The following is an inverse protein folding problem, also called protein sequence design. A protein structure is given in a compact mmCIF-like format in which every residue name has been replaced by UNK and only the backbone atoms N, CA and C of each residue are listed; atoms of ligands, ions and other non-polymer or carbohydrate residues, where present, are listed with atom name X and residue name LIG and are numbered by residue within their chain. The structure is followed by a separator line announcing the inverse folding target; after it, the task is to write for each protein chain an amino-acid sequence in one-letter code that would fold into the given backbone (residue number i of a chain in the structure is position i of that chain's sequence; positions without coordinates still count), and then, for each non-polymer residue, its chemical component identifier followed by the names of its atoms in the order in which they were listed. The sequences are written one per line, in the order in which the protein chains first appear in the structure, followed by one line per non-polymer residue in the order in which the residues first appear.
data_IF_909235841857
#
_entry.id   IF_909235841857
#
_cell.length_a   1.000
_cell.length_b   1.000
_cell.length_c   1.000
_cell.angle_alpha   90.00
_cell.angle_beta   90.00
_cell.angle_gamma   90.00
#
_symmetry.space_group_name_H-M   'P 1'
#
loop_
_entity.id
_entity.type
_entity.pdbx_description
1 polymer ?
#
# COMPACT_ATOMS: atom_id res chain seq x y z
N UNK A 1 -17.32 7.29 -5.13
CA UNK A 1 -16.85 6.57 -3.79
C UNK A 1 -16.85 7.33 -2.71
N UNK A 2 -16.81 6.25 -1.26
CA UNK A 2 -16.61 6.68 -0.32
C UNK A 2 -15.24 6.96 0.41
N UNK A 3 -14.75 8.17 0.97
CA UNK A 3 -13.92 8.27 1.78
C UNK A 3 -13.55 8.33 3.46
N UNK A 4 -13.17 7.91 3.72
CA UNK A 4 -12.82 7.54 5.57
C UNK A 4 -11.50 7.90 5.81
N UNK A 5 -11.07 8.37 6.97
CA UNK A 5 -10.38 9.23 7.63
C UNK A 5 -10.02 8.34 8.78
N UNK A 6 -10.85 7.85 9.55
CA UNK A 6 -10.76 7.13 10.89
C UNK A 6 -11.07 5.36 10.76
N UNK A 7 -10.45 4.62 11.41
CA UNK A 7 -10.92 3.22 11.36
C UNK A 7 -11.76 3.00 12.07
N UNK A 8 -12.61 3.87 12.88
CA UNK A 8 -13.71 3.55 13.64
C UNK A 8 -14.82 3.71 12.71
N UNK A 9 -15.11 4.91 11.59
CA UNK A 9 -15.49 4.92 10.37
C UNK A 9 -15.81 4.07 9.41
N UNK A 10 -14.68 3.58 9.02
CA UNK A 10 -14.16 2.29 8.10
C UNK A 10 -14.95 0.84 8.88
N UNK A 11 -14.82 0.77 9.49
CA UNK A 11 -15.08 -0.67 10.22
C UNK A 11 -16.18 -1.14 10.23
N UNK A 12 -17.42 -0.28 10.57
CA UNK A 12 -18.93 -0.84 10.12
C UNK A 12 -19.31 -0.98 8.57
N UNK A 13 -18.52 -0.51 8.11
CA UNK A 13 -18.58 -0.68 6.16
C UNK A 13 -17.82 -2.41 6.11
N UNK A 14 -16.75 -2.60 6.85
CA UNK A 14 -15.89 -3.67 6.60
C UNK A 14 -16.72 -4.78 6.92
N UNK A 15 -17.54 -4.38 8.08
CA UNK A 15 -18.47 -5.21 8.51
C UNK A 15 -18.97 -6.11 7.83
N UNK A 16 -20.29 -5.00 7.33
CA UNK A 16 -21.33 -5.02 6.31
C UNK A 16 -21.10 -5.72 5.21
N UNK A 17 -19.82 -5.37 4.69
CA UNK A 17 -19.26 -5.94 3.53
C UNK A 17 -18.74 -7.77 3.67
N UNK A 18 -18.29 -7.95 4.78
CA UNK A 18 -17.94 -9.47 5.21
C UNK A 18 -19.83 -10.17 5.79
N UNK A 19 -19.93 -9.50 6.40
CA UNK A 19 -21.42 -10.12 6.80
C UNK A 19 -22.81 -10.53 5.48
N UNK A 20 -22.24 -9.74 4.45
CA UNK A 20 -22.91 -10.21 2.92
C UNK A 20 -21.52 -11.24 1.98
N UNK A 21 -20.69 -11.89 2.64
CA UNK A 21 -19.63 -13.01 2.04
C UNK A 21 -19.07 -11.78 0.54
N UNK A 22 -18.86 -10.92 0.63
CA UNK A 22 -18.29 -10.53 -0.64
C UNK A 22 -16.34 -10.11 -0.34
N UNK A 23 -16.01 -10.22 -1.23
CA UNK A 23 -14.40 -10.01 -0.89
C UNK A 23 -14.05 -9.02 -1.43
N UNK A 24 -12.96 -8.38 -0.13
CA UNK A 24 -12.45 -7.20 -0.02
C UNK A 24 -10.82 -7.42 -0.50
N UNK A 25 -10.56 -6.81 -1.76
CA UNK A 25 -9.18 -6.54 -2.71
C UNK A 25 -8.50 -4.89 -1.99
N UNK A 26 -7.41 -5.15 -1.56
CA UNK A 26 -7.04 -4.37 -1.02
C UNK A 26 -5.41 -3.66 -1.69
N UNK A 27 -5.38 -2.54 -2.16
CA UNK A 27 -4.14 -1.47 -2.83
C UNK A 27 -3.60 -0.88 -1.69
N UNK A 28 -2.34 -0.83 -1.20
CA UNK A 28 -1.85 0.16 -0.19
C UNK A 28 -1.12 0.98 -1.31
N UNK A 29 -0.93 2.65 -1.09
CA UNK A 29 -0.54 3.50 -1.71
C UNK A 29 0.38 4.53 -0.52
N UNK A 30 0.46 5.43 -1.42
CA UNK A 30 1.52 6.72 -0.47
C UNK A 30 1.05 7.87 -1.03
N UNK A 31 -0.06 8.31 -1.80
CA UNK A 31 -0.66 8.79 -3.01
C UNK A 31 0.74 9.51 -4.54
N UNK A 32 0.20 10.55 -5.00
CA UNK A 32 0.61 10.73 -6.07
C UNK A 32 0.66 9.53 -6.96
N UNK A 33 -0.40 9.16 -7.39
CA UNK A 33 -1.14 8.20 -8.09
C UNK A 33 -1.07 8.23 -9.40
N UNK A 34 -0.62 7.31 -10.19
CA UNK A 34 -0.20 7.11 -11.54
C UNK A 34 -1.04 5.66 -12.24
N UNK A 35 -0.25 5.27 -13.06
CA UNK A 35 -1.11 4.23 -14.11
C UNK A 35 -0.89 2.93 -13.54
N UNK A 36 0.91 2.85 -12.74
CA UNK A 36 0.88 1.90 -12.41
C UNK A 36 0.08 1.53 -10.92
N UNK A 37 -0.40 2.48 -10.22
CA UNK A 37 -1.31 2.00 -9.07
C UNK A 37 -2.75 1.70 -9.33
N UNK A 38 -3.44 2.74 -10.59
CA UNK A 38 -4.34 2.37 -10.90
C UNK A 38 -4.33 1.07 -11.63
N UNK A 39 -3.46 0.16 -12.47
CA UNK A 39 -3.31 -0.79 -12.74
C UNK A 39 -3.59 -2.18 -11.68
N UNK A 40 -3.09 -1.53 -10.22
CA UNK A 40 -3.11 -2.35 -9.26
C UNK A 40 -5.13 -2.27 -8.80
N UNK A 41 -5.76 -1.35 -8.93
CA UNK A 41 -6.74 -1.43 -8.50
C UNK A 41 -7.86 -1.94 -9.84
N UNK A 42 -7.46 -1.90 -10.97
CA UNK A 42 -8.44 -2.44 -12.21
C UNK A 42 -8.48 -3.92 -11.76
N UNK A 43 -7.08 -5.10 -11.55
CA UNK A 43 -6.72 -5.61 -11.31
C UNK A 43 -7.67 -6.28 -10.20
N UNK A 44 -7.79 -5.67 -9.12
CA UNK A 44 -8.56 -5.88 -7.94
C UNK A 44 -9.75 -5.31 -8.14
N UNK A 45 -10.42 -4.78 -8.87
CA UNK A 45 -12.00 -5.23 -9.25
C UNK A 45 -12.52 -6.42 -10.18
N UNK A 46 -11.13 -7.04 -10.73
CA UNK A 46 -11.38 -7.92 -11.45
C UNK A 46 -11.76 -9.36 -10.82
N UNK A 47 -11.42 -9.08 -9.16
CA UNK A 47 -11.10 -10.54 -8.57
C UNK A 47 -12.28 -10.44 -7.06
N UNK A 48 -12.62 -8.88 -6.92
CA UNK A 48 -13.00 -8.77 -5.67
C UNK A 48 -14.04 -7.90 -5.92
N UNK A 49 -15.45 -7.86 -4.94
CA UNK A 49 -16.64 -7.52 -5.62
C UNK A 49 -16.32 -5.68 -4.49
N UNK A 50 -15.57 -5.83 -3.68
CA UNK A 50 -15.49 -4.49 -3.11
C UNK A 50 -13.75 -4.00 -3.20
N UNK A 51 -13.56 -2.73 -3.48
CA UNK A 51 -12.36 -2.57 -3.36
C UNK A 51 -12.00 -1.41 -2.46
N UNK A 52 -10.43 -1.69 -1.62
CA UNK A 52 -10.14 -0.54 -0.84
C UNK A 52 -8.70 0.25 -1.49
N UNK A 53 -8.67 1.50 -1.80
CA UNK A 53 -7.40 2.26 -2.17
C UNK A 53 -6.56 2.72 -0.74
N UNK A 54 -6.04 2.29 -0.41
CA UNK A 54 -5.38 3.84 1.04
C UNK A 54 -4.09 4.78 0.48
N UNK A 55 -4.70 5.63 0.92
CA UNK A 55 -3.17 6.36 0.62
C UNK A 55 -2.54 7.06 2.40
N UNK A 56 -1.30 6.66 2.50
CA UNK A 56 -0.95 7.07 3.60
C UNK A 56 0.62 6.77 3.33
N UNK A 57 1.39 8.75 3.72
CA UNK A 57 2.79 8.64 3.54
C UNK A 57 3.16 8.10 4.85
N UNK A 58 3.82 7.07 5.19
CA UNK A 58 4.57 6.08 6.48
C UNK A 58 5.66 6.74 6.47
N UNK A 59 5.56 7.31 8.07
CA UNK A 59 6.68 7.88 7.80
C UNK A 59 8.10 6.96 8.13
N UNK A 60 7.54 5.60 8.98
CA UNK A 60 8.41 4.98 9.52
C UNK A 60 9.19 4.31 8.35
N UNK A 61 9.01 4.12 6.95
CA UNK A 61 9.84 3.73 6.29
C UNK A 61 10.83 4.66 5.64
N UNK A 62 10.77 5.69 5.54
CA UNK A 62 11.56 7.03 5.45
C UNK A 62 13.26 6.99 6.30
N UNK A 63 13.99 7.29 5.74
CA UNK A 63 15.04 7.22 6.05
C UNK A 63 15.78 8.51 6.72
N UNK A 64 14.96 9.39 5.72
CA UNK A 64 15.32 10.88 5.64
C UNK A 64 14.43 11.59 6.01
N UNK A 65 14.04 12.77 6.86
CA UNK A 65 13.15 13.56 6.89
C UNK A 65 12.71 14.64 5.99
N UNK A 66 14.11 14.96 5.50
CA UNK A 66 13.66 15.90 3.96
C UNK A 66 12.68 14.84 2.97
N UNK A 67 13.00 13.59 2.99
CA UNK A 67 12.75 12.77 2.22
C UNK A 67 10.85 12.45 2.14
N UNK A 68 10.54 12.59 3.84
CA UNK A 68 9.10 12.38 3.93
C UNK A 68 8.50 13.76 3.98
N UNK A 69 9.25 14.89 4.24
CA UNK A 69 9.00 16.41 3.79
C UNK A 69 8.12 16.69 3.18
N UNK A 70 8.76 16.42 1.87
CA UNK A 70 9.28 16.10 0.18
C UNK A 70 8.27 15.66 -0.68
N UNK A 71 7.72 14.82 -0.13
CA UNK A 71 7.07 13.43 -0.16
C UNK A 71 5.93 14.22 -1.06
N UNK A 72 5.54 14.07 -2.67
CA UNK A 72 4.27 14.72 -3.39
C UNK A 72 3.14 14.25 -2.08
N UNK A 73 1.81 15.60 -2.37
CA UNK A 73 0.92 15.70 -1.94
C UNK A 73 -0.45 15.90 -3.14
N UNK A 74 -1.00 15.05 -3.59
CA UNK A 74 -1.65 15.00 -4.49
C UNK A 74 -3.09 14.59 -4.76
N UNK A 75 -3.36 15.01 -3.38
CA UNK A 75 -4.78 14.23 -2.87
C UNK A 75 -6.12 14.45 -3.52
N UNK A 76 -6.29 15.75 -3.51
CA UNK A 76 -7.33 16.35 -4.66
C UNK A 76 -7.27 15.46 -6.28
N UNK A 77 -6.17 15.54 -6.86
CA UNK A 77 -5.91 14.42 -8.04
C UNK A 77 -5.93 13.39 -7.98
N UNK A 78 -5.50 12.52 -6.85
CA UNK A 78 -5.39 11.50 -6.27
C UNK A 78 -7.02 10.57 -6.57
N UNK A 79 -7.95 11.53 -5.52
CA UNK A 79 -9.37 11.22 -5.57
C UNK A 79 -9.74 11.51 -6.90
N UNK A 80 -9.78 12.18 -7.58
CA UNK A 80 -9.89 12.62 -9.09
C UNK A 80 -10.14 11.22 -9.81
N UNK A 81 -8.93 10.53 -9.66
CA UNK A 81 -8.19 9.39 -10.86
C UNK A 81 -8.52 8.03 -10.08
N UNK A 82 -9.14 8.13 -8.71
CA UNK A 82 -9.57 7.12 -8.08
C UNK A 82 -11.14 7.09 -8.13
N UNK A 83 -11.93 8.18 -8.22
CA UNK A 83 -13.46 8.29 -8.87
C UNK A 83 -13.57 8.20 -10.17
N UNK A 84 -13.13 8.31 -10.89
CA UNK A 84 -12.77 8.07 -12.78
C UNK A 84 -12.33 6.05 -12.94
N UNK A 85 -12.02 5.66 -11.60
CA UNK A 85 -11.84 4.14 -12.44
C UNK A 85 -12.72 3.65 -11.15
N UNK A 86 -13.71 4.12 -10.68
CA UNK A 86 -14.56 3.26 -9.70
C UNK A 86 -14.11 2.30 -8.56
N UNK A 87 -13.33 3.20 -7.86
CA UNK A 87 -12.83 2.78 -6.67
C UNK A 87 -14.02 3.01 -5.76
N UNK A 88 -14.38 1.93 -4.85
CA UNK A 88 -15.40 2.32 -3.78
C UNK A 88 -14.65 2.35 -2.79
N UNK A 89 -14.11 2.53 -1.92
CA UNK A 89 -13.55 2.92 -0.85
C UNK A 89 -12.06 3.99 -1.04
N UNK A 90 -12.02 4.92 -0.92
CA UNK A 90 -10.30 5.86 -0.59
C UNK A 90 -10.64 5.81 1.57
N UNK A 91 -9.29 5.16 2.02
CA UNK A 91 -9.17 5.51 3.71
C UNK A 91 -7.85 6.29 3.32
N UNK A 92 -7.71 7.21 3.70
CA UNK A 92 -6.93 8.55 3.99
C UNK A 92 -6.67 8.36 5.59
N UNK A 93 -6.24 7.92 6.47
CA UNK A 93 -6.03 8.18 7.63
C UNK A 93 -4.27 8.98 8.00
N UNK A 94 -4.74 9.68 9.02
CA UNK A 94 -4.00 10.43 9.51
C UNK A 94 -2.53 9.32 10.48
N UNK A 95 -1.43 9.80 10.38
CA UNK A 95 -0.32 9.03 11.45
C UNK A 95 -1.04 8.54 12.80
N UNK A 96 -1.50 9.63 13.26
CA UNK A 96 -1.93 9.14 14.36
C UNK A 96 -2.91 8.06 14.84
N UNK A 97 -3.69 7.87 13.79
CA UNK A 97 -4.79 6.94 13.88
C UNK A 97 -4.29 5.62 13.27
N UNK A 98 -2.80 5.50 12.65
CA UNK A 98 -2.38 3.94 12.30
C UNK A 98 -1.37 4.01 13.68
N UNK A 99 -0.83 4.68 14.37
CA UNK A 99 0.33 5.30 15.21
C UNK A 99 0.12 5.29 16.11
N UNK A 100 -1.43 4.74 16.85
CA UNK A 100 -1.75 5.95 18.68
C UNK A 100 -1.05 5.59 19.37
N UNK A 101 0.15 4.77 19.54
CA UNK A 101 0.96 4.64 20.80
C UNK A 101 2.42 5.02 20.22
N UNK A 102 2.57 6.00 19.38
CA UNK A 102 3.89 6.40 18.47
C UNK A 102 4.38 5.64 17.36
N UNK A 103 5.49 6.53 16.64
CA UNK A 103 5.77 5.31 15.44
C UNK A 103 6.92 4.55 16.21
N UNK A 104 6.74 3.10 15.92
CA UNK A 104 7.14 2.30 16.31
C UNK A 104 7.44 1.23 15.50
N UNK A 105 8.50 0.61 14.81
CA UNK A 105 8.74 -0.20 13.91
C UNK A 105 8.82 -1.95 14.60
N UNK A 106 8.72 -2.68 13.87
CA UNK A 106 8.68 -3.84 14.22
C UNK A 106 9.40 -4.60 13.31
N UNK A 107 10.72 -5.78 13.62
CA UNK A 107 10.88 -6.21 12.92
C UNK A 107 10.49 -7.50 12.46
N UNK A 108 9.45 -7.46 11.42
CA UNK A 108 8.50 -9.10 11.69
C UNK A 108 9.07 -9.74 10.78
N UNK A 109 9.97 -9.40 9.46
CA UNK A 109 10.45 -10.39 8.86
C UNK A 109 12.16 -10.52 8.97
N UNK A 110 12.54 -11.84 8.38
CA UNK A 110 13.77 -11.94 8.67
C UNK A 110 14.55 -12.57 7.17
N UNK A 111 13.62 -12.83 6.15
CA UNK A 111 13.87 -13.07 5.16
C UNK A 111 14.30 -12.13 4.25
N UNK A 112 15.14 -12.11 2.92
CA UNK A 112 15.59 -11.42 2.17
C UNK A 112 16.01 -9.94 3.03
N UNK A 113 16.80 -9.68 3.93
CA UNK A 113 17.44 -8.78 4.53
C UNK A 113 18.38 -8.58 3.98
N UNK A 114 19.58 -7.53 4.33
CA UNK A 114 20.44 -7.11 3.78
C UNK A 114 21.26 -7.52 2.51
N UNK A 115 20.28 -7.40 1.77
CA UNK A 115 20.57 -7.86 0.38
C UNK A 115 19.65 -6.38 -0.17
N UNK A 116 20.18 -6.35 -1.50
CA UNK A 116 19.27 -5.38 -2.82
C UNK A 116 19.38 -4.02 -1.97
N UNK A 117 17.53 -3.58 -2.01
CA UNK A 117 17.87 -2.53 -1.29
C UNK A 117 17.40 -1.97 0.15
N UNK A 118 17.10 -3.15 0.92
CA UNK A 118 17.64 -3.16 2.67
C UNK A 118 19.21 -2.82 2.81
N UNK A 119 19.98 -3.19 2.05
CA UNK A 119 21.35 -2.90 2.31
C UNK A 119 21.76 -1.60 2.18
N UNK A 120 20.72 -0.72 1.33
CA UNK A 120 20.78 0.48 1.16
C UNK A 120 20.25 1.62 2.05
N UNK A 121 18.66 0.72 2.27
CA UNK A 121 18.10 1.36 3.29
C UNK A 121 17.73 0.55 4.78
N UNK A 122 18.62 0.75 5.55
CA UNK A 122 18.05 0.43 6.42
C UNK A 122 16.93 0.83 7.63
N UNK A 123 16.69 -0.70 8.04
CA UNK A 123 15.17 -0.22 8.85
C UNK A 123 14.25 0.19 7.49
N UNK A 124 14.14 0.39 6.44
CA UNK A 124 12.91 0.52 5.37
C UNK A 124 11.82 -0.53 5.52
N UNK A 125 12.13 -1.99 5.39
CA UNK A 125 11.34 -2.86 5.02
C UNK A 125 10.71 -3.01 6.40
N UNK A 126 11.45 -3.01 7.83
CA UNK A 126 11.07 -2.86 8.88
C UNK A 126 9.55 -1.77 9.02
N UNK A 127 9.80 -1.06 8.46
CA UNK A 127 8.81 0.63 8.49
C UNK A 127 7.92 -0.54 7.17
N UNK A 128 7.66 -0.75 6.08
CA UNK A 128 6.49 -1.07 5.61
C UNK A 128 5.83 -2.35 6.03
N UNK A 129 6.71 -3.60 6.67
CA UNK A 129 6.70 -4.53 6.92
C UNK A 129 5.47 -4.22 8.51
N UNK A 130 5.93 -2.97 9.41
CA UNK A 130 4.70 -2.64 10.53
C UNK A 130 3.77 -1.80 9.42
N UNK A 131 3.69 -1.25 8.64
CA UNK A 131 2.37 -0.42 8.14
C UNK A 131 1.50 -1.46 7.41
N UNK A 132 1.97 -2.12 7.03
CA UNK A 132 1.16 -3.40 5.84
C UNK A 132 0.51 -4.16 7.52
N UNK A 133 1.36 -4.97 8.03
CA UNK A 133 0.84 -5.50 9.00
C UNK A 133 -0.82 -5.12 9.94
N UNK A 134 -0.48 -3.86 10.37
CA UNK A 134 -1.55 -2.95 10.98
C UNK A 134 -2.76 -2.18 9.79
N UNK A 135 -2.22 -2.33 8.54
CA UNK A 135 -3.24 -2.21 7.43
C UNK A 135 -4.31 -3.70 7.37
N UNK A 136 -3.24 -4.57 7.36
CA UNK A 136 -3.98 -6.46 7.38
C UNK A 136 -5.05 -6.34 8.22
N UNK A 137 -4.70 -5.95 9.35
CA UNK A 137 -5.01 -6.59 11.13
C UNK A 137 -6.39 -5.54 11.21
N UNK A 138 -6.24 -4.64 10.43
CA UNK A 138 -7.96 -3.48 10.54
C UNK A 138 -8.65 -4.03 9.33
N UNK A 139 -8.09 -4.36 8.50
CA UNK A 139 -8.98 -4.55 6.88
C UNK A 139 -9.49 -5.98 6.83
N UNK A 140 -8.35 -6.76 7.08
CA UNK A 140 -8.38 -8.00 6.71
C UNK A 140 -9.07 -8.46 5.10
N UNK A 141 -7.71 -8.07 4.18
CA UNK A 141 -8.66 -8.16 2.95
C UNK A 141 -9.03 -9.70 2.13
N UNK A 142 -9.40 -9.90 1.57
CA UNK A 142 -9.33 -11.39 0.75
C UNK A 142 -7.93 -11.38 0.37
N UNK A 143 -7.59 -10.56 -0.81
CA UNK A 143 -6.66 -10.26 -1.63
C UNK A 143 -5.78 -8.75 -1.55
N UNK A 144 -4.71 -8.82 -1.21
CA UNK A 144 -3.79 -7.81 -1.29
C UNK A 144 -2.70 -7.38 -2.78
N UNK A 145 -2.90 -6.05 -3.50
CA UNK A 145 -2.18 -6.24 -4.46
C UNK A 145 -1.18 -5.03 -4.83
N UNK A 146 0.27 -5.70 -5.11
CA UNK A 146 1.60 -5.55 -5.28
C UNK A 146 2.03 -5.47 -6.66
N UNK A 147 2.64 -4.53 -7.09
CA UNK A 147 3.39 -4.09 -8.11
C UNK A 147 4.78 -4.81 -8.52
N UNK A 148 4.87 -5.84 -9.33
CA UNK A 148 6.63 -6.41 -9.16
C UNK A 148 7.45 -5.45 -9.76
N UNK A 149 7.35 -4.33 -9.86
CA UNK A 149 8.71 -3.19 -9.92
C UNK A 149 9.20 -3.29 -8.55
N UNK A 150 8.78 -3.49 -7.18
CA UNK A 150 9.27 -3.57 -6.06
C UNK A 150 9.37 -5.11 -5.43
N UNK A 151 9.66 -5.86 -6.09
CA UNK A 151 9.71 -7.49 -6.31
C UNK A 151 10.49 -7.73 -4.82
N UNK A 152 11.77 -6.84 -4.15
CA UNK A 152 11.75 -7.39 -2.73
C UNK A 152 10.83 -6.88 -1.90
N UNK A 153 10.12 -5.99 -1.68
CA UNK A 153 9.05 -5.81 -1.14
C UNK A 153 8.12 -6.96 -0.79
N UNK A 154 7.42 -7.23 -2.33
CA UNK A 154 6.47 -8.70 -2.35
C UNK A 154 7.20 -9.48 -2.23
N UNK A 155 8.14 -9.98 -1.61
CA UNK A 155 8.54 -11.31 -1.02
C UNK A 155 8.68 -10.60 0.05
N UNK A 156 8.81 -9.84 0.75
CA UNK A 156 8.78 -9.54 1.95
C UNK A 156 7.66 -9.75 2.74
N UNK A 157 6.88 -9.03 2.29
CA UNK A 157 5.22 -9.30 2.89
C UNK A 157 4.70 -10.18 2.16
N UNK A 158 4.66 -11.32 1.58
CA UNK A 158 4.38 -12.70 1.07
C UNK A 158 4.95 -13.53 2.40
N UNK A 159 6.07 -13.20 3.06
CA UNK A 159 6.39 -13.85 4.13
C UNK A 159 6.16 -13.28 5.19
N UNK A 160 5.68 -11.89 5.26
CA UNK A 160 4.91 -11.15 6.53
C UNK A 160 3.26 -12.53 6.75
N UNK A 161 2.77 -12.44 5.46
CA UNK A 161 1.55 -13.11 5.94
C UNK A 161 1.38 -14.18 6.09
N UNK A 162 3.07 -14.88 5.55
CA UNK A 162 2.63 -16.28 6.37
C UNK A 162 3.37 -16.71 8.05
N UNK A 163 4.05 -15.71 8.00
CA UNK A 163 4.58 -15.17 9.91
C UNK A 163 3.58 -14.90 10.57
N UNK A 164 2.49 -13.93 10.28
CA UNK A 164 1.56 -13.64 10.94
C UNK A 164 -0.50 -14.60 10.82
N UNK A 165 0.56 -15.26 10.22
CA UNK A 165 -1.55 -16.66 9.45
C UNK A 165 -2.42 -15.85 9.19
N UNK A 166 -1.94 -14.57 8.23
CA UNK A 166 -3.26 -13.58 7.51
C UNK A 166 -3.96 -14.73 6.82
N UNK A 167 -4.79 -14.94 5.87
CA UNK A 167 -6.10 -15.28 5.46
C UNK A 167 -5.74 -14.61 4.18
N UNK A 168 -4.93 -14.14 4.11
CA UNK A 168 -4.65 -12.95 2.74
C UNK A 168 -3.89 -13.08 1.46
N UNK A 169 -4.43 -13.38 0.39
CA UNK A 169 -3.84 -13.80 -0.76
C UNK A 169 -3.01 -12.17 -1.03
N UNK A 170 -1.54 -12.45 -1.57
CA UNK A 170 -0.93 -12.00 -2.14
C UNK A 170 -1.22 -12.33 -3.74
N UNK A 171 -1.32 -11.14 -4.29
CA UNK A 171 -1.25 -11.18 -5.42
C UNK A 171 -0.07 -9.83 -5.89
N UNK A 172 0.84 -10.32 -6.98
CA UNK A 172 1.73 -9.86 -7.75
C UNK A 172 1.66 -9.33 -8.98
N UNK A 173 1.60 -8.21 -9.12
CA UNK A 173 0.87 -7.81 -10.41
C UNK A 173 1.97 -7.52 -11.52
N UNK A 174 2.43 -7.19 -12.71
CA UNK A 174 3.05 -6.72 -13.67
C UNK A 174 3.19 -5.46 -13.58
N UNK A 175 4.73 -4.83 -14.26
CA UNK A 175 4.99 -3.00 -13.62
C UNK A 175 4.59 -2.77 -15.08
N UNK A 176 3.50 -1.76 -14.87
CA UNK A 176 3.31 -0.47 -16.04
C UNK A 176 3.94 0.08 -16.43
N UNK A 177 4.45 0.08 -17.63
CA UNK A 177 5.67 0.46 -18.46
C UNK A 177 5.52 1.62 -19.36
N UNK A 178 6.08 2.33 -19.68
CA UNK A 178 5.90 3.99 -20.94
C UNK A 178 6.13 2.99 -22.16
N UNK A 179 5.79 3.43 -23.03
CA UNK A 179 6.71 3.80 -24.30
C UNK A 179 7.89 3.34 -24.65
N UNK A 180 8.61 3.75 -23.84
CA UNK A 180 10.38 3.68 -23.51
C UNK A 180 10.70 2.56 -23.04
N UNK A 181 10.03 1.38 -22.09
CA UNK A 181 10.14 0.75 -21.57
C UNK A 181 10.38 0.89 -20.01
N UNK A 182 10.18 2.41 -19.73
CA UNK A 182 10.50 2.63 -18.16
C UNK A 182 9.11 2.64 -17.24
N UNK A 183 9.39 2.23 -15.83
CA UNK A 183 8.24 2.25 -14.96
C UNK A 183 7.98 3.17 -14.77
N UNK A 184 6.41 3.44 -14.45
CA UNK A 184 5.85 5.26 -14.24
C UNK A 184 6.48 5.57 -13.41
N UNK A 185 6.90 5.01 -12.02
CA UNK A 185 7.81 5.71 -11.26
C UNK A 185 9.19 6.32 -11.19
N UNK A 186 9.83 6.43 -12.34
CA UNK A 186 11.42 6.85 -13.10
C UNK A 186 10.86 8.37 -12.97
N UNK A 187 9.15 8.79 -13.59
CA UNK A 187 9.23 10.03 -14.04
C UNK A 187 9.08 10.87 -12.87
N UNK A 188 8.56 10.79 -11.78
CA UNK A 188 8.05 11.80 -10.42
C UNK A 188 9.29 11.45 -9.42
N UNK A 189 10.06 10.75 -9.66
CA UNK A 189 11.20 10.78 -8.73
C UNK A 189 12.73 10.90 -9.34
N UNK A 190 13.72 11.86 -9.27
CA UNK A 190 14.61 11.99 -10.05
C UNK A 190 15.75 10.67 -9.40
N UNK A 191 16.62 9.94 -9.93
CA UNK A 191 16.72 8.41 -10.19
C UNK A 191 18.41 8.79 -9.25
N UNK A 192 18.96 8.38 -8.07
CA UNK A 192 19.96 9.09 -7.58
C UNK A 192 21.02 8.49 -8.20
N UNK A 193 20.95 7.90 -9.59
CA UNK A 193 21.84 7.49 -10.48
C UNK A 193 22.26 8.49 -11.87
N UNK A 194 20.55 8.99 -12.03
CA UNK A 194 21.25 10.02 -13.07
C UNK A 194 22.31 11.45 -12.58
#
# INVERSE_FOLDING_TARGET
MKIFRKASELEPNLVSIKDKGQSIGLVLTMGNLHDGHLSLIREAQLHNEFVICSIFINPTQFNNENDFNSYPKTIDDDISKLENIGCNVLFLPEVQEIYPRGLAKKKIVNKFRNILCDKFRPGHFDGVTTVVDLFFNMIKPTNSYFGEKDFQQVKIIQDLVKINHHNIKIIQCPSVRDKMGMSCLLYTSPSPRD
#
